data_IF_371010452972
#
_entry.id   IF_371010452972
#
_cell.length_a   1.000
_cell.length_b   1.000
_cell.length_c   1.000
_cell.angle_alpha   90.00
_cell.angle_beta   90.00
_cell.angle_gamma   90.00
#
_symmetry.space_group_name_H-M   'P 1'
#
loop_
_entity.id
_entity.type
_entity.pdbx_description
1 polymer ?
#
# COMPACT_ATOMS: atom_id res chain seq x y z
N UNK A 1 -6.74 -4.42 5.71
CA UNK A 1 -6.40 -3.58 6.75
C UNK A 1 -5.45 -2.81 7.00
N UNK A 2 -5.23 -1.45 7.25
CA UNK A 2 -3.92 -1.13 7.26
C UNK A 2 -4.11 0.60 8.42
N UNK A 3 -3.03 1.55 8.28
CA UNK A 3 -2.59 2.43 8.90
C UNK A 3 -2.93 3.84 8.13
N UNK A 4 -3.84 4.74 8.59
CA UNK A 4 -3.88 5.94 7.77
C UNK A 4 -3.11 6.84 9.20
N UNK A 5 -2.20 8.60 8.16
CA UNK A 5 -1.22 9.19 8.65
C UNK A 5 -1.92 10.37 7.98
N UNK A 6 -1.49 11.31 8.95
CA UNK A 6 -1.77 12.57 8.71
C UNK A 6 -3.31 13.03 9.56
N UNK A 7 -3.19 14.26 9.50
CA UNK A 7 -4.27 15.02 10.49
C UNK A 7 -6.09 14.67 10.09
N UNK A 8 -6.60 14.13 8.72
CA UNK A 8 -7.82 13.60 8.28
C UNK A 8 -7.25 12.07 7.79
N UNK A 9 -6.03 11.33 8.62
CA UNK A 9 -5.44 10.44 7.62
C UNK A 9 -5.63 10.29 5.98
N UNK A 10 -5.61 10.98 5.32
CA UNK A 10 -5.28 11.70 3.87
C UNK A 10 -4.25 10.39 3.22
N UNK A 11 -3.16 10.04 3.61
CA UNK A 11 -2.31 9.01 3.51
C UNK A 11 -2.15 7.98 4.03
N UNK A 12 -2.35 7.06 3.36
CA UNK A 12 -2.36 5.21 3.92
C UNK A 12 -0.44 4.98 4.04
N UNK A 13 -0.37 4.83 5.12
CA UNK A 13 1.06 4.73 5.63
C UNK A 13 1.19 2.80 5.58
N UNK A 14 0.68 2.00 5.54
CA UNK A 14 0.49 0.71 4.84
C UNK A 14 -0.72 0.20 5.22
N UNK A 15 -0.50 -0.78 4.19
CA UNK A 15 -1.95 -1.36 3.83
C UNK A 15 -2.03 -3.19 3.61
N UNK A 16 -2.09 -3.67 4.23
CA UNK A 16 -2.48 -5.59 3.64
C UNK A 16 -3.80 -5.08 2.47
N UNK A 17 -4.29 -5.39 1.15
CA UNK A 17 -5.50 -5.80 0.98
C UNK A 17 -4.88 -6.59 -0.02
N UNK A 18 -6.39 -7.32 -0.77
CA UNK A 18 -6.35 -8.34 -1.77
C UNK A 18 -6.94 -7.75 -3.13
N UNK A 19 -6.91 -8.80 -3.79
CA UNK A 19 -7.74 -8.42 -5.60
C UNK A 19 -8.27 -9.60 -5.99
N UNK A 20 -9.02 -9.61 -6.75
CA UNK A 20 -10.75 -11.21 -7.44
C UNK A 20 -9.06 -12.11 -8.10
N UNK A 21 -7.88 -11.65 -8.33
CA UNK A 21 -7.26 -12.66 -9.16
C UNK A 21 -6.49 -13.32 -7.96
N UNK A 22 -6.73 -13.52 -6.66
CA UNK A 22 -6.61 -14.01 -5.27
C UNK A 22 -5.22 -13.53 -4.91
N UNK A 23 -4.70 -12.78 -5.20
CA UNK A 23 -3.43 -12.04 -5.02
C UNK A 23 -3.52 -11.14 -3.52
N UNK A 24 -2.36 -11.15 -3.03
CA UNK A 24 -2.16 -10.20 -2.01
C UNK A 24 -1.11 -9.26 -2.16
N UNK A 25 -1.78 -8.23 -1.93
CA UNK A 25 -0.88 -6.78 -2.25
C UNK A 25 -0.26 -5.88 -1.09
N UNK A 26 0.67 -5.57 -0.68
CA UNK A 26 1.01 -4.95 0.87
C UNK A 26 1.67 -3.50 0.18
N UNK A 27 0.84 -2.87 0.48
CA UNK A 27 1.40 -1.40 0.57
C UNK A 27 2.61 -1.13 1.83
N UNK A 28 4.13 -0.80 1.49
CA UNK A 28 4.90 -1.05 2.69
C UNK A 28 4.83 0.48 3.03
N UNK A 29 5.71 0.68 4.31
CA UNK A 29 6.14 2.56 4.96
C UNK A 29 6.64 2.66 3.95
N UNK A 30 7.72 2.00 3.42
CA UNK A 30 8.84 3.32 2.41
C UNK A 30 8.12 3.16 0.67
N UNK A 31 6.70 3.31 0.83
CA UNK A 31 5.85 3.49 -0.30
C UNK A 31 5.69 2.38 -1.26
N UNK A 32 6.54 1.55 -1.30
CA UNK A 32 6.41 0.40 -1.99
C UNK A 32 4.92 -0.37 -1.95
N UNK A 33 5.24 -0.93 -3.39
CA UNK A 33 3.26 -1.01 -3.25
C UNK A 33 3.95 -3.54 -3.66
N UNK A 34 3.83 -4.00 -3.14
CA UNK A 34 4.58 -5.78 -3.24
C UNK A 34 3.26 -6.37 -3.38
N UNK A 35 3.42 -7.41 -4.50
CA UNK A 35 2.73 -8.47 -4.85
C UNK A 35 3.41 -9.95 -4.66
N UNK A 36 2.47 -10.48 -3.82
CA UNK A 36 2.97 -11.62 -2.77
C UNK A 36 2.60 -13.26 -3.92
N UNK A 37 3.73 -13.87 -4.28
CA UNK A 37 3.70 -14.73 -5.00
C UNK A 37 2.62 -16.13 -4.36
N UNK A 38 2.15 -16.17 -3.06
CA UNK A 38 1.22 -16.93 -2.57
C UNK A 38 -0.47 -15.84 -2.85
N UNK A 39 -0.98 -16.95 -2.90
CA UNK A 39 -2.07 -16.66 -2.97
C UNK A 39 -3.36 -16.65 -1.58
N UNK A 40 -4.47 -16.02 -1.81
CA UNK A 40 -5.33 -15.90 -0.78
C UNK A 40 -6.56 -16.67 -1.26
N UNK A 41 -7.60 -17.52 0.00
CA UNK A 41 -8.10 -18.63 -0.90
C UNK A 41 -9.55 -18.05 0.08
N UNK A 42 -10.59 -18.26 -0.52
CA UNK A 42 -12.41 -17.73 0.08
C UNK A 42 -11.93 -18.64 1.16
N UNK A 43 -13.09 -18.40 2.31
CA UNK A 43 -13.34 -19.05 3.55
C UNK A 43 -12.12 -19.56 4.17
N UNK A 44 -10.42 -19.35 3.93
CA UNK A 44 -9.31 -19.52 4.47
C UNK A 44 -9.17 -18.41 5.69
N UNK A 45 -8.99 -18.70 6.57
CA UNK A 45 -8.39 -18.05 7.83
C UNK A 45 -7.17 -17.39 7.90
N UNK A 46 -6.55 -16.24 7.62
CA UNK A 46 -5.07 -15.66 7.74
C UNK A 46 -5.44 -15.13 9.35
N UNK A 47 -3.79 -15.17 9.75
CA UNK A 47 -3.69 -14.12 10.85
C UNK A 47 -2.69 -13.15 10.07
N UNK A 48 -3.18 -11.66 10.41
CA UNK A 48 -2.40 -10.74 9.83
C UNK A 48 -2.10 -9.63 11.11
N UNK A 49 -0.97 -8.97 10.84
CA UNK A 49 -0.11 -7.93 12.10
C UNK A 49 0.19 -6.95 11.32
N UNK A 50 0.18 -5.82 11.61
CA UNK A 50 1.02 -4.69 11.58
C UNK A 50 1.79 -4.36 12.55
N UNK A 51 3.58 -4.40 12.63
CA UNK A 51 3.92 -4.12 13.76
C UNK A 51 4.99 -2.92 13.29
N UNK A 52 4.30 -1.27 14.02
CA UNK A 52 4.83 -0.17 13.94
C UNK A 52 6.08 0.12 14.68
N UNK A 53 7.36 0.56 14.64
CA UNK A 53 8.02 0.94 15.26
C UNK A 53 8.66 2.49 14.87
N UNK A 54 9.27 3.30 15.45
CA UNK A 54 10.08 4.19 15.22
C UNK A 54 8.93 5.46 14.56
N UNK A 55 7.64 5.52 15.28
CA UNK A 55 6.69 6.65 14.25
C UNK A 55 5.99 5.59 13.30
N UNK A 56 6.84 5.95 12.53
CA UNK A 56 6.27 5.30 10.97
C UNK A 56 7.19 4.44 10.03
N UNK A 57 8.25 3.70 10.67
CA UNK A 57 8.16 2.43 10.44
C UNK A 57 7.88 1.15 10.64
N UNK A 58 7.19 0.47 9.55
CA UNK A 58 6.33 -0.82 9.84
C UNK A 58 6.67 -1.56 9.10
N UNK A 59 5.93 -2.85 9.94
CA UNK A 59 6.39 -4.58 9.31
C UNK A 59 4.80 -5.60 9.01
N UNK A 60 4.44 -5.79 7.97
CA UNK A 60 3.14 -6.40 7.43
C UNK A 60 3.62 -8.02 7.97
N UNK A 61 2.66 -8.58 8.56
CA UNK A 61 3.28 -10.33 8.58
C UNK A 61 1.46 -10.77 8.13
N UNK A 62 1.74 -12.10 7.36
CA UNK A 62 0.76 -13.41 7.19
C UNK A 62 0.78 -14.20 7.71
N UNK A 63 0.54 -14.75 8.00
CA UNK A 63 0.75 -15.91 8.87
C UNK A 63 1.93 -15.48 9.74
N UNK A 64 2.28 -15.11 10.51
CA UNK A 64 3.65 -14.72 10.67
C UNK A 64 5.04 -14.75 9.88
N UNK A 65 4.83 -15.06 8.60
CA UNK A 65 5.66 -14.66 7.78
C UNK A 65 6.03 -13.19 7.10
N UNK A 66 7.29 -12.81 7.39
CA UNK A 66 7.36 -11.09 6.98
C UNK A 66 6.97 -11.04 5.71
N UNK A 67 5.77 -9.84 5.34
CA UNK A 67 5.14 -9.69 3.62
C UNK A 67 5.73 -8.33 3.22
N UNK A 68 6.53 -6.96 4.22
CA UNK A 68 6.64 -6.36 4.52
C UNK A 68 7.71 -5.60 5.19
N UNK A 69 9.19 -4.69 5.00
CA UNK A 69 9.65 -4.48 5.80
C UNK A 69 10.15 -3.21 6.45
N UNK A 70 9.90 -3.13 7.36
CA UNK A 70 10.68 -1.94 8.28
C UNK A 70 11.49 -0.60 7.69
N UNK A 71 11.54 -0.47 6.49
CA UNK A 71 12.09 0.88 5.76
C UNK A 71 10.89 1.92 5.89
N UNK A 72 11.77 3.48 5.97
CA UNK A 72 10.81 4.23 6.31
C UNK A 72 10.55 5.33 4.83
N UNK A 73 9.77 5.99 4.57
CA UNK A 73 9.62 7.13 3.49
C UNK A 73 9.99 8.17 4.18
N UNK A 74 10.20 9.21 3.82
CA UNK A 74 9.88 10.91 3.96
C UNK A 74 8.33 11.37 3.40
N UNK A 75 7.35 11.41 4.49
CA UNK A 75 6.51 11.72 4.46
C UNK A 75 5.80 12.90 3.92
N UNK A 76 5.52 12.99 2.93
CA UNK A 76 5.54 15.24 3.10
C UNK A 76 3.99 15.60 3.51
N UNK A 77 3.97 15.59 5.08
CA UNK A 77 2.71 16.17 5.67
C UNK A 77 3.43 17.13 6.16
N UNK A 78 2.48 18.55 6.28
CA UNK A 78 2.82 19.98 6.79
C UNK A 78 2.51 19.62 7.86
N UNK A 79 1.59 18.85 8.65
CA UNK A 79 0.85 18.59 10.25
C UNK A 79 1.18 17.65 10.63
N UNK A 80 1.48 17.36 12.33
CA UNK A 80 2.40 16.21 13.04
C UNK A 80 2.03 14.73 12.28
N UNK A 81 3.14 14.33 11.85
CA UNK A 81 3.00 13.19 11.54
C UNK A 81 2.83 11.44 12.45
N UNK A 82 1.46 11.81 12.96
CA UNK A 82 0.85 11.11 13.90
C UNK A 82 -0.17 9.81 13.01
N UNK A 83 -0.01 8.51 13.55
CA UNK A 83 -0.73 7.92 13.07
C UNK A 83 -2.32 8.24 13.71
N UNK A 84 -3.00 8.47 12.29
CA UNK A 84 -4.74 9.04 12.48
C UNK A 84 -5.82 7.57 13.23
N UNK A 85 -5.55 6.78 12.32
CA UNK A 85 -6.49 5.70 13.04
C UNK A 85 -6.13 4.22 11.76
N UNK A 86 -6.06 3.00 12.69
CA UNK A 86 -6.42 1.83 11.82
C UNK A 86 -7.60 1.53 11.56
N UNK A 87 -7.92 1.00 10.31
CA UNK A 87 -8.66 0.83 8.93
C UNK A 87 -8.66 -1.10 9.36
N UNK A 88 -10.02 -1.73 9.19
CA UNK A 88 -9.95 -3.09 9.51
C UNK A 88 -11.45 -3.54 8.54
N UNK A 89 -10.98 -4.55 8.12
CA UNK A 89 -12.59 -4.47 6.68
C UNK A 89 -13.13 -3.96 5.83
N UNK A 90 -12.56 -2.64 5.90
CA UNK A 90 -12.25 -1.55 4.46
C UNK A 90 -12.04 -0.58 4.98
N UNK A 91 -11.78 0.37 3.77
CA UNK A 91 -11.76 1.73 4.11
C UNK A 91 -13.01 2.49 3.59
N UNK A 92 -13.02 3.64 4.72
CA UNK A 92 -14.26 4.16 4.46
C UNK A 92 -14.33 5.51 3.63
N UNK A 93 -14.14 5.84 3.00
CA UNK A 93 -13.65 6.96 2.20
C UNK A 93 -13.98 7.06 0.90
N UNK A 94 -14.93 6.34 0.34
CA UNK A 94 -16.09 6.48 -0.37
C UNK A 94 -17.33 5.61 -0.13
N UNK A 95 -17.69 6.92 -0.65
CA UNK A 95 -19.53 6.95 -0.28
C UNK A 95 -20.74 5.61 -0.88
N UNK A 96 -20.34 5.12 -1.93
CA UNK A 96 -20.73 4.48 -2.89
C UNK A 96 -20.38 3.08 -2.21
N UNK A 97 -21.76 2.30 -2.12
CA UNK A 97 -22.29 0.80 -1.57
C UNK A 97 -20.92 -0.03 -2.39
N UNK A 98 -19.82 -0.84 -1.68
CA UNK A 98 -18.96 -1.61 -2.19
C UNK A 98 -19.61 -2.94 -2.32
N UNK A 99 -20.97 -3.42 -2.99
CA UNK A 99 -21.36 -4.32 -3.39
C UNK A 99 -19.80 -5.06 -3.84
N UNK A 100 -19.71 -6.70 -2.98
CA UNK A 100 -19.15 -7.23 -3.41
C UNK A 100 -18.01 -7.57 -2.78
N UNK A 101 -16.77 -6.88 -2.14
CA UNK A 101 -15.88 -7.49 -0.52
C UNK A 101 -16.47 -7.58 0.65
N UNK A 102 -16.57 -9.08 1.09
CA UNK A 102 -17.00 -9.24 2.01
C UNK A 102 -15.68 -9.95 2.85
N UNK A 103 -15.33 -9.30 4.08
CA UNK A 103 -14.06 -10.39 4.98
C UNK A 103 -14.95 -10.20 5.87
N UNK A 104 -14.62 -11.20 7.03
CA UNK A 104 -14.87 -11.67 8.85
C UNK A 104 -13.59 -11.34 8.96
N UNK A 105 -13.43 -10.64 10.09
CA UNK A 105 -12.66 -10.20 11.23
C UNK A 105 -13.16 -10.46 12.26
N UNK A 106 -11.91 -11.70 13.23
CA UNK A 106 -11.96 -11.75 14.16
C UNK A 106 -10.74 -10.93 15.23
N UNK A 107 -11.02 -11.19 16.35
CA UNK A 107 -9.84 -11.29 17.61
C UNK A 107 -9.11 -9.91 17.34
N UNK A 108 -9.26 -8.93 17.41
CA UNK A 108 -8.36 -7.72 16.61
C UNK A 108 -7.98 -7.30 18.21
N UNK A 109 -6.61 -7.25 17.92
CA UNK A 109 -5.61 -7.29 19.29
C UNK A 109 -4.55 -5.91 18.85
N UNK A 110 -4.72 -4.91 19.73
CA UNK A 110 -3.81 -3.74 19.45
C UNK A 110 -2.85 -3.72 21.07
N UNK A 111 -1.74 -3.46 20.80
CA UNK A 111 -0.59 -3.48 21.87
C UNK A 111 0.39 -2.03 21.78
N UNK A 112 0.67 -1.52 22.61
CA UNK A 112 2.00 -0.51 23.10
C UNK A 112 2.93 -0.73 22.96
N UNK A 113 3.46 -2.32 22.42
CA UNK A 113 4.96 -2.27 22.07
C UNK A 113 4.79 -3.50 20.66
N UNK A 114 6.17 -3.32 20.31
CA UNK A 114 6.30 -3.74 19.17
C UNK A 114 6.12 -5.44 19.51
N UNK A 115 5.85 -6.36 18.40
CA UNK A 115 5.92 -7.54 18.75
C UNK A 115 6.77 -8.65 17.54
N UNK A 116 7.66 -9.66 17.88
CA UNK A 116 8.54 -10.24 17.40
C UNK A 116 7.51 -11.84 16.80
N UNK A 117 7.62 -12.05 15.92
CA UNK A 117 7.28 -12.99 15.23
C UNK A 117 8.61 -14.05 14.75
N UNK A 118 8.71 -15.15 14.53
CA UNK A 118 9.65 -16.15 13.98
C UNK A 118 9.33 -16.46 12.68
N UNK A 119 8.57 -16.17 11.85
CA UNK A 119 8.92 -16.36 10.33
C UNK A 119 9.41 -15.61 9.66
N UNK A 120 10.36 -16.40 9.11
CA UNK A 120 10.85 -15.57 7.90
C UNK A 120 10.18 -15.03 6.91
N UNK A 121 10.72 -14.24 5.69
CA UNK A 121 10.23 -13.44 4.58
C UNK A 121 9.29 -14.72 3.74
N UNK A 122 8.40 -13.74 3.24
CA UNK A 122 7.53 -14.07 2.59
C UNK A 122 8.08 -13.92 0.48
N UNK A 123 7.64 -15.01 -0.38
CA UNK A 123 7.66 -15.12 -1.60
C UNK A 123 7.31 -13.39 -2.13
N UNK A 124 8.00 -13.13 -2.58
CA UNK A 124 7.66 -12.10 -3.20
C UNK A 124 7.47 -12.23 -5.04
N UNK A 125 6.07 -11.81 -5.71
CA UNK A 125 6.31 -11.72 -7.28
C UNK A 125 6.82 -10.81 -7.77
N UNK A 126 6.30 -9.45 -7.29
CA UNK A 126 6.70 -7.97 -7.64
C UNK A 126 6.48 -7.32 -6.73
N UNK A 127 7.62 -6.34 -6.82
CA UNK A 127 7.88 -5.18 -6.22
C UNK A 127 7.81 -3.88 -6.94
N UNK A 128 6.76 -3.16 -7.16
CA UNK A 128 6.36 -1.50 -7.82
C UNK A 128 7.00 -0.71 -6.84
N UNK A 129 8.54 0.00 -7.05
CA UNK A 129 8.63 0.96 -6.17
C UNK A 129 7.74 2.43 -6.49
N UNK A 130 7.84 2.70 -5.39
CA UNK A 130 7.32 4.42 -5.69
C UNK A 130 8.08 5.15 -6.59
N UNK A 131 7.70 5.13 -8.04
CA UNK A 131 8.44 5.73 -8.74
C UNK A 131 8.70 7.78 -8.26
N UNK A 132 9.68 7.90 -7.98
CA UNK A 132 10.24 9.23 -8.48
C UNK A 132 9.89 9.52 -10.03
N UNK A 133 8.94 10.17 -10.22
CA UNK A 133 8.33 10.59 -11.84
C UNK A 133 9.10 11.77 -11.78
N UNK A 134 10.42 11.82 -11.79
CA UNK A 134 10.80 13.12 -12.84
C UNK A 134 10.45 12.91 -14.58
N UNK A 135 9.20 12.95 -14.49
CA UNK A 135 8.49 12.43 -15.97
C UNK A 135 8.74 14.21 -16.10
N UNK A 136 9.84 14.69 -16.93
CA UNK A 136 10.21 16.34 -17.79
C UNK A 136 8.82 15.81 -19.02
N UNK A 137 8.51 16.86 -19.23
CA UNK A 137 7.44 16.35 -20.33
C UNK A 137 8.36 16.89 -21.85
N UNK A 138 8.11 15.78 -22.99
CA UNK A 138 8.60 15.62 -23.89
C UNK A 138 8.45 17.84 -24.48
N UNK A 139 9.57 18.46 -24.85
CA UNK A 139 9.28 19.02 -25.85
C UNK A 139 9.09 19.11 -27.10
N UNK A 140 7.94 19.89 -27.13
CA UNK A 140 7.23 20.01 -28.28
C UNK A 140 8.37 21.12 -28.95
N UNK A 141 9.20 20.80 -29.59
CA UNK A 141 9.85 21.42 -30.77
C UNK A 141 10.32 20.40 -32.18
N UNK A 142 9.81 20.00 -33.06
CA UNK A 142 9.61 19.38 -34.18
C UNK A 142 8.52 18.90 -35.08
N UNK A 143 7.50 20.15 -35.69
CA UNK A 143 7.15 20.03 -36.65
C UNK A 143 6.66 21.50 -37.03
N UNK A 144 7.70 22.33 -37.37
CA UNK A 144 7.30 23.36 -38.37
C UNK A 144 7.78 23.42 -39.49
N UNK A 145 7.79 22.38 -40.29
CA UNK A 145 7.88 22.69 -41.67
C UNK A 145 6.96 21.34 -42.49
N UNK A 146 5.71 21.51 -43.30
CA UNK A 146 5.43 21.45 -44.29
C UNK A 146 3.86 21.77 -44.30
N UNK A 147 4.32 23.19 -45.07
CA UNK A 147 3.23 23.89 -45.71
C UNK A 147 3.65 24.41 -46.96
N UNK A 148 2.47 24.62 -47.91
CA UNK A 148 2.97 24.62 -49.17
C UNK A 148 4.39 24.49 -50.12
N UNK A 149 3.69 24.23 -51.33
CA UNK A 149 3.25 24.05 -52.44
C UNK A 149 2.84 23.43 -53.85
N UNK A 150 1.60 23.61 -54.00
CA UNK A 150 0.69 22.89 -55.06
C UNK A 150 0.94 24.50 -55.67
N UNK A 151 1.66 24.22 -57.27
CA UNK A 151 1.56 25.23 -58.40
C UNK A 151 0.34 24.85 -58.88
N UNK A 152 -0.34 25.70 -59.88
CA UNK A 152 -0.84 25.19 -60.54
C UNK A 152 -0.76 24.51 -61.92
#
# INVERSE_FOLDING_TARGET
MGVRVGSNGAEKLMELSYDSEKKWRVLCSDGTTKKLRSTWEKEAQYQVAIVLQNGTQGTVYVDGKRVCGNAQRELETTEPEGISHFYIGGDRVSTESQEGVSVTVKNVLLYNRPLTFSGGDADLEEVIAAALEATAPPSEDTLSRLGASALP
#
